data_IF_574177895879
#
_entry.id   IF_574177895879
#
_cell.length_a   1.000
_cell.length_b   1.000
_cell.length_c   1.000
_cell.angle_alpha   90.00
_cell.angle_beta   90.00
_cell.angle_gamma   90.00
#
_symmetry.space_group_name_H-M   'P 1'
#
loop_
_entity.id
_entity.type
_entity.pdbx_description
1 polymer ?
#
# COMPACT_ATOMS: atom_id res chain seq x y z
N UNK A 1 -3.98 -11.74 2.49
CA UNK A 1 -5.41 -12.26 2.15
C UNK A 1 -5.08 -13.75 0.84
N UNK A 2 -5.38 -14.82 1.24
CA UNK A 2 -5.07 -15.99 0.38
C UNK A 2 -5.71 -15.86 -1.40
N UNK A 3 -5.06 -16.84 -1.94
CA UNK A 3 -5.43 -16.63 -3.16
C UNK A 3 -6.94 -17.40 -3.40
N UNK A 4 -7.07 -18.52 -2.32
CA UNK A 4 -8.29 -18.89 -1.95
C UNK A 4 -9.74 -18.03 -2.31
N UNK A 5 -9.60 -16.87 -1.95
CA UNK A 5 -10.63 -16.39 -2.05
C UNK A 5 -11.37 -15.78 -3.28
N UNK A 6 -12.39 -15.45 -3.83
CA UNK A 6 -12.77 -14.51 -4.91
C UNK A 6 -12.49 -13.08 -4.58
N UNK A 7 -12.29 -12.56 -5.68
CA UNK A 7 -12.04 -11.18 -5.86
C UNK A 7 -12.60 -10.18 -4.78
N UNK A 8 -14.29 -10.45 -4.80
CA UNK A 8 -15.12 -9.78 -4.68
C UNK A 8 -14.97 -10.02 -2.48
N UNK A 9 -14.68 -10.81 -2.00
CA UNK A 9 -14.30 -11.36 -0.63
C UNK A 9 -12.58 -10.63 -0.37
N UNK A 10 -12.25 -10.92 -1.30
CA UNK A 10 -11.15 -10.05 -0.86
C UNK A 10 -10.78 -8.32 -0.64
N UNK A 11 -11.43 -7.95 -1.62
CA UNK A 11 -11.91 -6.29 -2.06
C UNK A 11 -12.99 -5.93 -1.07
N UNK A 12 -13.61 -7.04 -0.20
CA UNK A 12 -14.59 -6.62 1.15
C UNK A 12 -13.53 -6.97 2.33
N UNK A 13 -12.69 -7.28 2.23
CA UNK A 13 -11.92 -7.64 3.54
C UNK A 13 -10.80 -6.53 3.52
N UNK A 14 -10.08 -6.51 2.38
CA UNK A 14 -9.15 -4.83 2.30
C UNK A 14 -10.25 -3.55 2.89
N UNK A 15 -11.11 -3.11 2.26
CA UNK A 15 -11.94 -2.35 2.21
C UNK A 15 -12.34 -2.25 3.99
N UNK A 16 -12.79 -3.33 4.65
CA UNK A 16 -13.03 -3.45 6.54
C UNK A 16 -11.58 -3.03 7.19
N UNK A 17 -10.51 -3.88 6.45
CA UNK A 17 -8.98 -3.71 7.00
C UNK A 17 -9.28 -1.75 7.19
N UNK A 18 -9.14 -1.37 6.41
CA UNK A 18 -9.37 0.13 6.05
C UNK A 18 -10.30 0.54 6.52
N UNK A 19 -10.99 0.79 7.33
CA UNK A 19 -12.11 1.07 7.75
C UNK A 19 -11.82 0.84 9.54
N UNK A 20 -11.04 -0.17 10.05
CA UNK A 20 -10.84 -0.06 10.96
C UNK A 20 -9.35 0.45 11.23
N UNK A 21 -9.05 0.58 10.01
CA UNK A 21 -7.47 1.82 10.69
C UNK A 21 -8.01 2.91 10.56
N UNK A 22 -8.90 3.43 10.19
CA UNK A 22 -9.65 4.77 10.31
C UNK A 22 -10.03 4.98 11.39
N UNK A 23 -11.12 3.92 11.89
CA UNK A 23 -12.05 4.22 13.35
C UNK A 23 -10.82 3.97 14.51
N UNK A 24 -9.73 2.59 14.59
CA UNK A 24 -9.18 2.35 15.36
C UNK A 24 -7.73 2.59 15.50
N UNK A 25 -6.72 3.33 14.72
CA UNK A 25 -5.72 3.64 14.28
C UNK A 25 -5.00 3.40 15.36
N UNK A 26 -4.81 3.66 16.75
CA UNK A 26 -3.82 3.31 17.96
C UNK A 26 -3.86 1.81 18.25
N UNK A 27 -5.22 1.41 18.08
CA UNK A 27 -4.83 0.34 18.20
C UNK A 27 -4.25 -1.09 17.41
N UNK A 28 -4.36 -0.26 16.51
CA UNK A 28 -3.38 -1.36 14.95
C UNK A 28 -2.27 -1.09 14.49
N UNK A 29 -1.45 -0.10 15.70
CA UNK A 29 -0.08 0.06 15.21
C UNK A 29 0.57 -0.90 15.74
N UNK A 30 0.68 -1.87 16.15
CA UNK A 30 1.60 -3.26 16.79
C UNK A 30 1.23 -4.04 15.33
N UNK A 31 0.28 -3.61 14.57
CA UNK A 31 -0.26 -4.76 13.32
C UNK A 31 0.19 -3.96 11.75
N UNK A 32 0.86 -2.59 12.25
CA UNK A 32 1.14 -2.42 10.97
C UNK A 32 2.09 -3.11 10.11
N UNK A 33 3.35 -4.18 10.28
CA UNK A 33 4.01 -4.43 9.60
C UNK A 33 3.59 -5.76 8.96
N UNK A 34 2.25 -6.31 9.58
CA UNK A 34 1.35 -7.44 8.93
C UNK A 34 0.42 -7.12 7.77
N UNK A 35 -0.31 -5.74 8.20
CA UNK A 35 -1.19 -5.04 7.31
C UNK A 35 -0.59 -4.50 5.95
N UNK A 36 0.85 -4.01 6.10
CA UNK A 36 1.47 -3.47 4.92
C UNK A 36 1.89 -5.12 4.27
N UNK A 37 2.63 -6.01 4.83
CA UNK A 37 2.59 -7.02 4.29
C UNK A 37 1.38 -7.29 3.37
N UNK A 38 0.50 -7.02 3.79
CA UNK A 38 -1.25 -7.52 3.38
C UNK A 38 -2.27 -6.90 1.95
N UNK A 39 -1.30 -5.49 2.43
CA UNK A 39 -1.44 -4.51 1.18
C UNK A 39 -1.06 -4.55 -0.16
N UNK A 40 0.65 -4.61 0.32
CA UNK A 40 1.55 -4.92 -0.75
C UNK A 40 1.19 -5.88 -1.84
N UNK A 41 0.75 -6.86 -0.81
CA UNK A 41 0.42 -8.31 -1.39
C UNK A 41 -0.39 -8.22 -2.79
N UNK A 42 -1.55 -7.14 -2.04
CA UNK A 42 -2.58 -6.93 -2.65
C UNK A 42 -2.76 -6.20 -3.93
N UNK A 43 -1.21 -5.35 -4.35
CA UNK A 43 -0.78 -4.22 -5.18
C UNK A 43 -0.34 -5.50 -6.94
N UNK A 44 -0.17 -6.66 -6.52
CA UNK A 44 0.05 -7.72 -7.62
C UNK A 44 -1.43 -8.59 -8.12
N UNK A 45 -2.46 -8.14 -7.22
CA UNK A 45 -3.51 -9.06 -7.47
C UNK A 45 -4.10 -9.50 -8.99
N UNK A 46 -4.14 -9.81 -9.76
CA UNK A 46 -4.57 -9.74 -11.17
C UNK A 46 -6.17 -9.22 -11.37
N UNK A 47 -6.97 -8.83 -10.32
CA UNK A 47 -8.16 -8.30 -10.54
C UNK A 47 -7.67 -6.48 -9.95
N UNK A 48 -7.88 -5.69 -10.78
CA UNK A 48 -7.94 -4.17 -10.88
C UNK A 48 -8.57 -3.84 -9.75
N UNK A 49 -9.87 -3.90 -9.44
CA UNK A 49 -10.46 -3.99 -7.96
C UNK A 49 -9.33 -3.94 -6.88
N UNK A 50 -9.15 -5.01 -6.77
CA UNK A 50 -8.15 -5.68 -5.51
C UNK A 50 -7.19 -5.08 -5.39
N UNK A 51 -5.98 -4.59 -6.51
CA UNK A 51 -5.34 -3.63 -6.12
C UNK A 51 -5.36 -1.98 -5.56
N UNK A 52 -6.47 -1.96 -6.22
CA UNK A 52 -7.06 -0.30 -6.06
C UNK A 52 -7.40 -0.40 -4.45
N UNK A 53 -8.29 -1.41 -4.45
CA UNK A 53 -8.38 -1.16 -2.63
C UNK A 53 -7.16 -1.44 -1.87
N UNK A 54 -5.95 -2.27 -2.24
CA UNK A 54 -5.15 -2.65 -1.39
C UNK A 54 -4.12 -1.57 -1.51
N UNK A 55 -3.81 -0.82 -3.11
CA UNK A 55 -3.31 0.63 -2.70
C UNK A 55 -3.61 1.68 -2.08
N UNK A 56 -5.35 2.11 -1.61
CA UNK A 56 -5.92 2.48 -0.93
C UNK A 56 -6.04 2.24 0.62
N UNK A 57 -5.52 1.52 1.04
CA UNK A 57 -5.51 0.91 2.33
C UNK A 57 -4.05 1.19 2.35
N UNK A 58 -3.22 1.38 2.20
CA UNK A 58 -2.05 1.16 1.99
C UNK A 58 -1.29 2.51 1.92
N UNK A 59 -2.13 3.22 1.45
CA UNK A 59 -2.66 5.12 1.52
C UNK A 59 -3.18 5.81 3.28
N UNK A 60 -3.55 4.78 3.91
CA UNK A 60 -4.26 5.10 5.27
C UNK A 60 -3.36 4.38 6.16
N UNK A 61 -2.96 3.29 5.93
CA UNK A 61 -1.55 2.61 6.71
C UNK A 61 -0.28 2.89 7.34
N UNK A 62 0.35 4.38 6.05
CA UNK A 62 1.18 5.06 6.12
C UNK A 62 1.38 6.00 7.12
N UNK A 63 0.26 6.33 7.39
CA UNK A 63 0.09 7.54 8.52
C UNK A 63 0.55 7.56 9.93
N UNK A 64 0.16 5.46 9.92
CA UNK A 64 0.24 4.82 11.62
C UNK A 64 2.14 4.27 11.56
N UNK A 65 3.15 4.50 10.62
CA UNK A 65 4.15 3.97 10.00
C UNK A 65 5.33 4.92 10.64
N UNK A 66 6.22 4.00 10.86
CA UNK A 66 7.55 5.42 11.70
C UNK A 66 8.50 5.16 10.11
N UNK A 67 8.03 3.84 9.75
CA UNK A 67 9.14 3.09 8.38
C UNK A 67 9.29 3.44 7.44
N UNK A 68 8.80 4.62 6.19
CA UNK A 68 7.93 4.74 5.16
C UNK A 68 9.33 4.53 3.90
N UNK A 69 10.12 4.57 4.32
CA UNK A 69 11.71 5.03 3.03
C UNK A 69 11.76 3.44 2.80
N UNK A 70 11.87 2.48 3.37
CA UNK A 70 11.93 1.13 2.79
C UNK A 70 10.76 0.90 1.79
N UNK A 71 9.63 1.14 2.71
CA UNK A 71 7.86 1.05 1.49
C UNK A 71 8.16 1.77 0.34
N UNK A 72 8.77 2.90 0.24
CA UNK A 72 9.07 3.48 -0.93
C UNK A 72 9.87 3.17 -1.90
N UNK A 73 11.21 2.53 -1.25
CA UNK A 73 12.03 2.12 -2.11
C UNK A 73 11.71 0.78 -2.98
N UNK A 74 10.86 -0.25 -1.69
CA UNK A 74 10.34 -1.49 -2.35
C UNK A 74 9.42 -0.97 -3.60
N UNK A 75 8.48 -0.37 -3.13
CA UNK A 75 7.29 0.21 -4.78
C UNK A 75 7.76 0.58 -5.80
N UNK A 76 8.75 1.97 -5.68
CA UNK A 76 9.70 2.15 -6.82
C UNK A 76 10.89 1.29 -7.80
N UNK A 77 10.84 -0.12 -6.95
CA UNK A 77 11.45 -0.80 -7.41
C UNK A 77 10.91 -1.74 -8.23
N UNK A 78 9.56 -2.20 -7.95
CA UNK A 78 8.79 -3.23 -8.72
C UNK A 78 7.94 -2.56 -9.23
N UNK A 79 8.31 -1.37 -9.37
CA UNK A 79 7.39 -0.12 -10.36
C UNK A 79 7.99 -0.51 -12.25
N UNK A 80 9.66 -0.71 -12.28
CA UNK A 80 10.18 -0.30 -13.15
C UNK A 80 9.96 -2.28 -14.35
N UNK A 81 9.48 -3.37 -12.97
CA UNK A 81 9.11 -4.33 -13.58
C UNK A 81 8.15 -5.23 -13.78
N UNK A 82 6.80 -4.29 -13.40
CA UNK A 82 5.72 -5.25 -12.93
C UNK A 82 4.93 -4.84 -14.67
N UNK A 83 3.83 -5.63 -14.56
CA UNK A 83 2.91 -5.63 -15.64
C UNK A 83 1.79 -4.32 -15.57
N UNK A 84 1.72 -3.40 -16.83
CA UNK A 84 1.28 -2.33 -16.67
C UNK A 84 0.05 -2.25 -15.63
N UNK A 85 -1.23 -3.41 -15.76
CA UNK A 85 -1.99 -2.93 -14.61
C UNK A 85 -1.57 -2.64 -13.32
N UNK A 86 -0.28 -3.11 -12.64
CA UNK A 86 0.41 -3.75 -11.41
C UNK A 86 0.72 -2.65 -11.25
N UNK A 87 1.76 -1.97 -12.36
CA UNK A 87 2.91 -0.41 -12.21
C UNK A 87 1.50 0.61 -12.02
N UNK A 88 0.34 0.39 -12.40
CA UNK A 88 -0.75 1.76 -12.73
C UNK A 88 -0.76 1.21 -10.96
N UNK A 89 -1.48 0.68 -10.27
CA UNK A 89 -1.75 0.61 -8.91
C UNK A 89 -0.74 0.59 -7.83
N UNK A 90 0.64 0.42 -8.26
CA UNK A 90 1.44 0.89 -7.39
C UNK A 90 1.91 2.29 -7.74
N UNK A 91 1.88 2.61 -8.80
CA UNK A 91 1.98 4.31 -8.90
C UNK A 91 0.82 5.06 -7.98
N UNK A 92 -0.57 4.55 -8.22
CA UNK A 92 -1.56 5.12 -7.13
C UNK A 92 -1.29 4.71 -5.75
N UNK A 93 -0.42 3.47 -5.42
CA UNK A 93 -0.07 3.43 -3.83
C UNK A 93 0.83 4.44 -3.57
N UNK A 94 1.66 4.81 -4.39
CA UNK A 94 3.22 5.18 -3.92
C UNK A 94 2.98 6.87 -3.60
N UNK A 95 2.02 7.90 -5.13
CA UNK A 95 1.29 8.79 -4.65
C UNK A 95 0.29 9.14 -3.25
N UNK A 96 -0.11 7.77 -3.33
CA UNK A 96 -1.15 8.28 -1.77
C UNK A 96 -0.29 7.33 -0.60
N UNK A 97 1.01 6.77 -0.67
CA UNK A 97 1.76 6.47 0.76
C UNK A 97 2.59 8.38 0.35
N UNK A 98 3.16 9.15 -0.21
CA UNK A 98 3.60 9.86 -0.23
C UNK A 98 2.92 11.32 0.48
N UNK A 99 1.22 11.24 -0.48
CA UNK A 99 0.30 12.03 0.55
C UNK A 99 0.14 11.95 2.09
N UNK A 100 0.16 10.94 2.48
CA UNK A 100 -0.16 10.72 3.91
C UNK A 100 1.27 10.27 4.96
N UNK A 101 2.02 10.10 4.33
CA UNK A 101 3.23 10.20 5.26
C UNK A 101 3.47 11.41 6.30
N UNK A 102 3.78 10.73 7.48
CA UNK A 102 4.09 12.15 8.72
C UNK A 102 5.45 12.65 8.81
N UNK A 103 6.27 12.26 7.67
CA UNK A 103 7.58 12.56 7.70
C UNK A 103 8.21 12.90 6.27
N UNK A 104 8.86 13.88 6.02
CA UNK A 104 9.14 14.02 5.05
C UNK A 104 10.10 13.12 4.54
N UNK A 105 10.54 12.47 2.99
CA UNK A 105 11.38 11.22 2.76
C UNK A 105 12.77 12.26 2.73
N UNK A 106 13.92 11.13 2.93
CA UNK A 106 15.34 11.70 2.49
C UNK A 106 15.46 12.30 1.71
N UNK A 107 15.95 13.26 0.83
CA UNK A 107 16.95 13.91 -0.41
C UNK A 107 17.35 12.93 -1.71
N UNK A 108 17.99 12.07 -1.29
CA UNK A 108 17.72 10.60 -2.64
C UNK A 108 16.96 9.85 -2.88
N UNK A 109 15.74 9.73 -1.47
CA UNK A 109 14.78 8.85 -2.06
C UNK A 109 13.70 10.05 -2.76
N UNK A 110 13.87 11.19 -2.58
CA UNK A 110 12.78 12.08 -3.75
C UNK A 110 13.04 11.97 -4.75
N UNK A 111 14.85 12.21 -4.94
CA UNK A 111 14.68 12.07 -6.30
C UNK A 111 14.47 10.90 -7.17
N UNK A 112 14.90 9.76 -6.33
CA UNK A 112 14.42 8.49 -7.10
C UNK A 112 12.82 8.50 -7.99
N UNK A 113 12.35 9.33 -6.40
CA UNK A 113 10.95 9.05 -7.14
C UNK A 113 10.39 10.13 -8.47
N UNK A 114 11.10 11.22 -8.78
CA UNK A 114 11.20 11.89 -9.86
C UNK A 114 11.66 11.71 -10.68
N UNK A 115 12.74 10.55 -10.77
CA UNK A 115 13.17 9.76 -12.08
C UNK A 115 12.24 8.69 -13.01
#
# INVERSE_FOLDING_TARGET
VGDRFPWGVKAAILKTLTLLIAKGAALLKPFVPQLQTTFVKALADSTKKVRLCGAAALSKLVSLSTRIEPLVTDLTNNIATAEPGVTYAMLVALGGVLRSMAKPLSEPLLLKCVE
#
